data_IF_087240672838
#
_entry.id   IF_087240672838
#
_cell.length_a   1.000
_cell.length_b   1.000
_cell.length_c   1.000
_cell.angle_alpha   90.00
_cell.angle_beta   90.00
_cell.angle_gamma   90.00
#
_symmetry.space_group_name_H-M   'P 1'
#
loop_
_entity.id
_entity.type
_entity.pdbx_description
1 polymer ?
#
# COMPACT_ATOMS: atom_id res chain seq x y z
N UNK A 1 -23.11 47.58 21.03
CA UNK A 1 -22.57 45.94 21.49
C UNK A 1 -23.50 44.96 21.02
N UNK A 2 -24.95 45.17 21.12
CA UNK A 2 -25.39 44.21 20.59
C UNK A 2 -25.50 43.71 18.80
N UNK A 3 -25.26 44.88 17.61
CA UNK A 3 -25.02 44.75 16.23
C UNK A 3 -23.94 44.09 16.21
N UNK A 4 -22.94 44.41 17.03
CA UNK A 4 -21.56 43.86 16.52
C UNK A 4 -21.24 42.22 16.83
N UNK A 5 -21.63 41.91 18.34
CA UNK A 5 -22.08 40.70 18.82
C UNK A 5 -22.78 39.58 17.87
N UNK A 6 -23.85 40.18 16.98
CA UNK A 6 -24.34 39.44 16.08
C UNK A 6 -23.61 39.26 14.74
N UNK A 7 -23.49 40.59 14.07
CA UNK A 7 -22.25 40.54 12.88
C UNK A 7 -21.31 39.13 13.44
N UNK A 8 -20.35 39.10 14.24
CA UNK A 8 -19.30 38.35 14.24
C UNK A 8 -19.90 36.90 15.15
N UNK A 9 -21.29 36.55 15.31
CA UNK A 9 -21.77 35.00 15.34
C UNK A 9 -22.18 34.78 14.24
N UNK A 10 -22.70 35.87 13.28
CA UNK A 10 -22.65 35.74 11.52
C UNK A 10 -21.25 35.12 11.04
N UNK A 11 -20.52 35.84 11.13
CA UNK A 11 -18.90 34.86 10.72
C UNK A 11 -18.70 34.27 11.07
N UNK A 12 -18.82 34.22 12.49
CA UNK A 12 -18.38 32.70 13.10
C UNK A 12 -19.23 31.37 12.24
N UNK A 13 -19.92 31.76 12.31
CA UNK A 13 -20.92 30.85 11.66
C UNK A 13 -21.02 30.33 10.70
N UNK A 14 -20.58 31.29 9.70
CA UNK A 14 -19.98 30.76 8.27
C UNK A 14 -18.51 30.15 8.03
N UNK A 15 -18.03 30.68 8.63
CA UNK A 15 -16.41 30.13 8.92
C UNK A 15 -16.88 28.53 9.40
N UNK A 16 -17.70 28.39 10.47
CA UNK A 16 -17.79 26.49 10.76
C UNK A 16 -18.61 26.15 9.35
N UNK A 17 -19.65 26.65 8.56
CA UNK A 17 -19.78 26.22 7.43
C UNK A 17 -18.83 25.81 6.68
N UNK A 18 -18.24 27.06 5.99
CA UNK A 18 -17.25 26.71 4.87
C UNK A 18 -15.85 25.88 5.88
N UNK A 19 -15.61 25.67 7.11
CA UNK A 19 -14.83 24.25 7.70
C UNK A 19 -15.25 22.85 7.06
N UNK A 20 -16.68 23.16 7.65
CA UNK A 20 -17.44 21.85 7.70
C UNK A 20 -17.51 21.38 6.07
N UNK A 21 -17.65 22.41 5.22
CA UNK A 21 -17.94 21.58 3.56
C UNK A 21 -16.51 21.56 3.19
N UNK A 22 -15.72 21.81 4.03
CA UNK A 22 -13.90 21.86 3.49
C UNK A 22 -13.83 19.66 4.27
N UNK A 23 -14.36 20.00 5.31
CA UNK A 23 -13.92 18.90 5.67
C UNK A 23 -14.92 17.53 4.87
N UNK A 24 -16.19 18.03 4.49
CA UNK A 24 -16.45 16.65 3.74
C UNK A 24 -15.88 16.70 2.35
N UNK A 25 -15.94 17.33 1.77
CA UNK A 25 -15.22 17.63 0.49
C UNK A 25 -13.87 16.80 0.39
N UNK A 26 -13.19 16.84 1.52
CA UNK A 26 -11.82 16.16 1.54
C UNK A 26 -11.77 14.71 1.78
N UNK A 27 -12.76 14.50 2.80
CA UNK A 27 -12.95 13.06 2.75
C UNK A 27 -14.09 12.26 2.32
N UNK A 28 -14.76 13.06 0.72
CA UNK A 28 -15.41 12.22 -0.25
C UNK A 28 -14.51 12.47 -1.21
N UNK A 29 -13.21 12.68 -1.61
CA UNK A 29 -12.78 12.86 -2.64
C UNK A 29 -13.36 13.70 -3.45
N UNK A 30 -13.77 14.89 -3.05
CA UNK A 30 -14.28 15.88 -3.60
C UNK A 30 -15.99 15.89 -3.59
N UNK A 31 -16.83 15.21 -3.11
CA UNK A 31 -18.06 14.91 -2.96
C UNK A 31 -18.12 13.75 -4.12
N UNK A 32 -17.18 12.79 -4.69
CA UNK A 32 -17.01 11.95 -5.59
C UNK A 32 -17.68 10.56 -5.13
N UNK A 33 -16.96 10.20 -3.68
CA UNK A 33 -16.77 9.03 -3.48
C UNK A 33 -18.20 9.28 -1.74
N UNK A 34 -18.42 8.31 -0.90
CA UNK A 34 -18.68 8.47 0.56
C UNK A 34 -18.17 9.08 1.31
N UNK A 35 -18.46 9.61 2.79
CA UNK A 35 -17.90 10.26 3.59
C UNK A 35 -16.92 9.33 4.16
N UNK A 36 -15.19 8.99 3.93
CA UNK A 36 -14.63 8.27 4.59
C UNK A 36 -14.62 7.81 5.99
N UNK A 37 -14.86 7.17 6.73
CA UNK A 37 -14.53 6.93 8.32
C UNK A 37 -13.97 5.99 8.27
N UNK A 38 -13.06 5.47 7.16
CA UNK A 38 -11.89 4.28 7.29
C UNK A 38 -10.63 4.85 6.02
N UNK A 39 -9.31 5.34 6.69
CA UNK A 39 -8.37 5.49 5.55
C UNK A 39 -7.20 5.31 5.70
N UNK A 40 -6.29 4.90 4.65
CA UNK A 40 -5.06 4.48 5.14
C UNK A 40 -4.00 6.05 4.75
N UNK A 41 -2.82 5.45 5.64
CA UNK A 41 -2.21 6.35 5.35
C UNK A 41 -0.71 5.82 5.43
N UNK A 42 0.03 6.30 4.09
CA UNK A 42 1.64 6.07 4.01
C UNK A 42 2.17 6.75 3.66
N UNK A 43 3.76 6.74 4.11
CA UNK A 43 4.65 7.31 4.10
C UNK A 43 4.28 8.99 4.28
N UNK A 44 3.62 8.86 5.36
CA UNK A 44 2.84 10.40 5.84
C UNK A 44 1.97 10.74 4.74
N UNK A 45 1.46 9.87 3.88
CA UNK A 45 0.81 10.79 2.72
C UNK A 45 -0.77 9.62 2.86
N UNK A 46 -2.18 10.62 2.99
CA UNK A 46 -3.37 9.79 3.21
C UNK A 46 -4.21 9.64 1.95
N UNK A 47 -4.39 8.05 1.91
CA UNK A 47 -4.95 7.35 0.76
C UNK A 47 -5.86 7.25 0.93
N UNK A 48 -6.73 8.47 0.47
CA UNK A 48 -8.28 8.49 0.31
C UNK A 48 -9.44 8.16 -0.79
N UNK A 49 -8.45 7.73 -1.49
CA UNK A 49 -9.19 7.29 -3.10
C UNK A 49 -9.24 5.48 -2.62
N UNK A 50 -10.68 4.57 -2.94
CA UNK A 50 -10.53 3.73 -2.69
C UNK A 50 -9.58 2.25 -3.43
N UNK A 51 -9.22 2.92 -4.94
CA UNK A 51 -8.50 2.24 -5.46
C UNK A 51 -7.05 3.58 -5.71
N UNK A 52 -6.02 3.01 -5.64
CA UNK A 52 -4.74 3.50 -5.59
C UNK A 52 -3.80 2.58 -6.76
N UNK A 53 -2.25 3.00 -6.80
CA UNK A 53 -1.28 2.48 -7.51
C UNK A 53 -0.07 3.18 -7.45
N UNK A 54 0.82 2.10 -6.55
CA UNK A 54 2.25 2.71 -6.17
C UNK A 54 3.51 1.45 -6.40
N UNK A 55 4.38 1.95 -6.15
CA UNK A 55 5.62 0.46 -6.78
C UNK A 55 6.24 0.84 -5.03
N UNK A 56 6.50 -0.45 -4.77
CA UNK A 56 7.35 -0.80 -3.66
C UNK A 56 8.16 -1.28 -3.66
N UNK A 57 9.43 -0.86 -2.96
CA UNK A 57 10.84 -1.72 -3.04
C UNK A 57 10.85 -3.11 -2.16
N UNK A 58 11.87 -3.59 -3.06
CA UNK A 58 11.95 -5.16 -2.76
C UNK A 58 12.63 -5.03 -1.82
N UNK A 59 12.80 -5.81 -0.51
CA UNK A 59 13.17 -6.13 0.61
C UNK A 59 13.46 -5.22 2.05
N UNK A 60 12.31 -4.40 1.59
CA UNK A 60 12.36 -3.04 2.74
C UNK A 60 11.06 -3.63 3.44
N UNK A 61 10.93 -3.16 4.75
CA UNK A 61 9.26 -2.82 5.19
C UNK A 61 8.40 -1.60 4.98
N UNK A 62 7.41 -1.44 4.46
CA UNK A 62 6.38 -0.77 4.26
C UNK A 62 5.52 -0.63 5.24
N UNK A 63 5.45 0.50 6.01
CA UNK A 63 4.40 0.39 7.38
C UNK A 63 3.27 1.55 6.61
N UNK A 64 2.17 0.61 6.95
CA UNK A 64 0.93 1.12 6.35
C UNK A 64 0.07 1.80 7.45
N UNK A 65 -0.72 2.92 8.03
CA UNK A 65 -0.79 3.14 9.16
C UNK A 65 -2.72 3.20 8.64
N UNK A 66 -3.37 2.67 9.85
CA UNK A 66 -4.75 2.47 9.29
C UNK A 66 -5.34 3.91 10.40
N UNK A 67 -6.66 4.25 10.00
CA UNK A 67 -7.24 5.66 10.65
C UNK A 67 -8.68 5.42 10.43
N UNK A 68 -9.25 6.27 11.33
CA UNK A 68 -10.70 6.04 11.09
C UNK A 68 -11.08 7.62 11.95
N UNK A 69 -11.83 8.19 11.23
CA UNK A 69 -12.14 9.66 11.43
C UNK A 69 -12.45 10.24 12.58
N UNK A 70 -13.47 9.46 13.10
CA UNK A 70 -14.34 9.87 14.00
C UNK A 70 -13.73 9.05 15.81
N UNK A 71 -12.33 8.18 15.81
CA UNK A 71 -11.83 7.63 16.49
C UNK A 71 -11.24 9.21 17.27
N UNK A 72 -11.38 8.53 18.96
CA UNK A 72 -10.84 9.38 19.91
C UNK A 72 -9.59 9.10 20.31
N UNK A 73 -8.46 9.42 20.62
CA UNK A 73 -7.33 8.89 21.05
C UNK A 73 -6.99 8.34 21.93
N UNK A 74 -8.07 8.05 22.84
CA UNK A 74 -8.45 7.09 23.64
C UNK A 74 -9.33 6.01 23.34
N UNK A 75 -9.85 5.90 22.20
CA UNK A 75 -10.83 4.82 21.72
C UNK A 75 -10.45 3.36 21.53
N UNK A 76 -10.56 2.25 21.87
CA UNK A 76 -10.06 1.07 21.61
C UNK A 76 -10.56 0.69 20.00
N UNK A 77 -9.01 0.37 19.63
CA UNK A 77 -9.12 0.18 18.25
C UNK A 77 -9.52 -0.35 17.53
N UNK A 78 -10.31 -0.06 16.50
CA UNK A 78 -11.37 -0.80 15.44
C UNK A 78 -10.08 -1.69 14.74
N UNK A 79 -10.20 -3.00 14.70
CA UNK A 79 -9.89 -3.93 14.01
C UNK A 79 -9.75 -3.33 12.41
N UNK A 80 -8.96 -4.01 11.31
CA UNK A 80 -9.11 -4.16 10.14
C UNK A 80 -8.42 -5.64 9.74
N UNK A 81 -8.30 -6.05 8.31
CA UNK A 81 -8.07 -7.02 7.40
C UNK A 81 -7.29 -6.35 6.37
N UNK A 82 -5.83 -7.59 6.08
CA UNK A 82 -5.09 -7.29 4.78
C UNK A 82 -5.02 -8.55 4.46
N UNK A 83 -4.99 -8.35 2.87
CA UNK A 83 -4.43 -9.74 2.07
C UNK A 83 -4.13 -9.06 0.65
N UNK A 84 -2.94 -9.87 0.38
CA UNK A 84 -2.57 -9.58 -1.11
C UNK A 84 -3.03 -10.65 -2.11
N UNK A 85 -3.88 -9.58 -3.43
CA UNK A 85 -4.72 -10.84 -4.34
C UNK A 85 -3.85 -10.56 -5.88
N UNK A 86 -3.84 -11.08 -6.59
CA UNK A 86 -3.60 -10.79 -7.72
C UNK A 86 -4.30 -9.54 -7.89
N UNK A 87 -3.62 -8.70 -9.07
CA UNK A 87 -4.16 -7.74 -10.34
C UNK A 87 -4.22 -7.98 -11.54
N UNK A 88 -4.93 -8.76 -12.24
CA UNK A 88 -5.18 -9.03 -13.47
C UNK A 88 -5.58 -7.82 -14.35
N UNK A 89 -4.80 -7.54 -14.86
CA UNK A 89 -4.86 -6.53 -16.48
C UNK A 89 -4.94 -7.66 -17.43
N UNK A 90 -4.09 -8.56 -17.29
CA UNK A 90 -4.06 -9.33 -18.28
C UNK A 90 -3.47 -11.01 -17.90
N UNK A 91 -4.25 -11.73 -18.17
CA UNK A 91 -3.76 -13.72 -18.27
C UNK A 91 -2.70 -13.79 -19.12
N UNK A 92 -2.09 -15.14 -18.47
CA UNK A 92 -0.61 -15.60 -19.46
C UNK A 92 -0.73 -16.81 -18.46
N UNK A 93 -0.24 -17.45 -19.32
CA UNK A 93 0.22 -18.90 -19.01
C UNK A 93 2.24 -18.93 -18.49
N UNK A 94 2.51 -19.60 -17.68
CA UNK A 94 3.77 -19.37 -16.90
C UNK A 94 4.05 -21.51 -16.47
N UNK A 95 5.38 -21.38 -16.56
CA UNK A 95 5.79 -22.67 -16.29
C UNK A 95 6.54 -22.91 -14.51
N UNK A 96 5.97 -23.75 -14.03
CA UNK A 96 6.80 -24.03 -12.74
C UNK A 96 7.42 -25.20 -13.13
N UNK A 97 8.49 -25.80 -12.55
CA UNK A 97 9.21 -27.24 -13.16
C UNK A 97 8.45 -27.35 -14.35
N UNK A 98 8.26 -26.83 -15.39
CA UNK A 98 7.69 -27.07 -16.72
C UNK A 98 6.08 -27.94 -16.47
N UNK A 99 6.09 -27.88 -15.44
CA UNK A 99 4.35 -28.11 -15.27
C UNK A 99 3.53 -26.55 -15.97
N UNK A 100 2.60 -26.55 -16.51
CA UNK A 100 1.87 -25.55 -17.05
C UNK A 100 0.84 -25.04 -16.41
N UNK A 101 0.96 -23.31 -15.84
CA UNK A 101 0.06 -22.70 -14.92
C UNK A 101 -0.62 -21.73 -15.62
N UNK A 102 -1.99 -21.33 -15.33
CA UNK A 102 -2.43 -19.71 -15.79
C UNK A 102 -2.48 -19.24 -14.43
N UNK A 103 -1.88 -17.93 -14.43
CA UNK A 103 -1.72 -16.71 -13.57
C UNK A 103 -3.67 -16.70 -13.03
N UNK A 104 -4.25 -16.39 -13.83
CA UNK A 104 -6.05 -16.42 -13.50
C UNK A 104 -6.04 -17.26 -12.19
N UNK A 105 -5.42 -18.62 -12.65
CA UNK A 105 -5.72 -19.71 -10.78
C UNK A 105 -5.60 -19.06 -9.77
N UNK A 106 -4.85 -17.66 -9.56
CA UNK A 106 -4.24 -17.49 -8.35
C UNK A 106 -5.34 -16.63 -7.73
N UNK A 107 -5.46 -16.95 -6.73
CA UNK A 107 -6.38 -16.24 -5.97
C UNK A 107 -6.15 -14.94 -4.84
N UNK A 108 -4.84 -15.68 -4.25
CA UNK A 108 -3.98 -15.15 -3.10
C UNK A 108 -2.58 -14.96 -3.22
N UNK A 109 -2.02 -14.10 -2.84
CA UNK A 109 -0.45 -14.46 -2.55
C UNK A 109 0.24 -13.69 -1.93
N UNK A 110 -1.06 -13.83 -0.44
CA UNK A 110 -0.84 -13.30 1.22
C UNK A 110 0.53 -13.96 1.52
N UNK A 111 1.06 -15.25 1.32
CA UNK A 111 2.17 -15.85 1.82
C UNK A 111 3.07 -15.68 0.79
N UNK A 112 3.12 -14.43 0.27
CA UNK A 112 4.90 -14.12 -0.59
C UNK A 112 5.38 -12.84 -0.12
N UNK A 113 4.16 -12.54 0.82
CA UNK A 113 4.55 -11.39 2.11
C UNK A 113 4.70 -11.66 3.17
N UNK A 114 5.53 -11.18 4.45
CA UNK A 114 5.02 -11.13 5.53
C UNK A 114 4.60 -9.71 6.37
N UNK A 115 3.65 -10.19 6.56
CA UNK A 115 2.48 -9.31 7.12
C UNK A 115 2.10 -9.18 8.46
N UNK A 116 3.13 -8.06 9.18
CA UNK A 116 3.22 -7.46 11.05
C UNK A 116 2.42 -6.84 11.45
N UNK A 117 0.91 -7.26 11.61
CA UNK A 117 -0.12 -6.07 12.28
C UNK A 117 0.14 -5.49 13.62
N UNK A 118 -0.09 -4.85 13.96
CA UNK A 118 -0.35 -4.02 15.28
C UNK A 118 -1.79 -3.04 15.11
N UNK A 119 -2.50 -2.70 16.38
CA UNK A 119 -4.18 -2.08 16.51
C UNK A 119 -4.01 -1.01 15.29
N UNK A 120 -3.33 -0.16 14.90
CA UNK A 120 -3.68 0.76 14.10
C UNK A 120 -2.53 1.16 12.72
N UNK A 121 -2.13 -0.46 12.76
CA UNK A 121 -0.79 0.05 11.79
C UNK A 121 -0.47 -1.49 10.81
N UNK A 122 0.05 -1.70 10.04
CA UNK A 122 0.76 -3.40 9.35
C UNK A 122 2.09 -2.49 8.93
N UNK A 123 2.76 -3.75 8.43
CA UNK A 123 4.29 -4.03 8.24
C UNK A 123 4.03 -4.78 6.76
N UNK A 124 3.86 -4.44 5.70
CA UNK A 124 4.06 -5.65 4.82
C UNK A 124 5.28 -5.74 4.02
N UNK A 125 6.10 -6.23 4.34
CA UNK A 125 7.85 -6.86 4.17
C UNK A 125 7.55 -8.12 2.73
N UNK A 126 8.56 -7.74 1.81
CA UNK A 126 8.62 -8.29 0.65
C UNK A 126 10.05 -9.16 0.85
N UNK A 127 10.20 -10.33 -0.07
CA UNK A 127 11.96 -10.65 -0.09
C UNK A 127 12.74 -9.64 -0.68
N UNK A 128 13.85 -10.15 -0.25
CA UNK A 128 15.14 -9.09 -1.54
C UNK A 128 15.26 -9.47 -2.89
N UNK A 129 14.91 -8.69 -4.02
CA UNK A 129 15.07 -9.20 -5.41
C UNK A 129 13.44 -9.52 -5.79
N UNK A 130 12.66 -9.04 -5.04
CA UNK A 130 11.33 -9.91 -5.25
C UNK A 130 10.51 -9.33 -6.46
N UNK A 131 10.08 -9.97 -7.30
CA UNK A 131 9.32 -10.05 -8.46
C UNK A 131 8.06 -10.92 -8.76
N UNK A 132 7.24 -10.90 -9.68
CA UNK A 132 6.52 -11.83 -9.95
C UNK A 132 7.13 -12.98 -10.03
N UNK A 133 8.16 -13.78 -10.88
CA UNK A 133 8.36 -15.01 -11.17
C UNK A 133 9.05 -15.47 -9.46
N UNK A 134 9.07 -14.56 -8.46
CA UNK A 134 10.09 -14.95 -7.39
C UNK A 134 8.26 -15.25 -6.06
N UNK A 135 7.55 -14.27 -6.34
CA UNK A 135 6.07 -14.89 -6.27
C UNK A 135 5.68 -16.19 -6.23
N UNK A 136 5.72 -16.08 -7.65
CA UNK A 136 4.61 -17.61 -8.41
C UNK A 136 5.76 -18.53 -8.01
N UNK A 137 7.22 -18.28 -8.10
CA UNK A 137 7.94 -19.18 -7.13
C UNK A 137 7.27 -19.68 -5.79
N UNK A 138 7.46 -19.01 -4.84
CA UNK A 138 6.87 -19.18 -3.88
C UNK A 138 5.60 -19.68 -3.59
N UNK A 139 4.71 -19.33 -4.24
CA UNK A 139 2.97 -20.23 -4.24
C UNK A 139 3.53 -21.03 -4.95
N UNK A 140 4.59 -21.94 -5.70
CA UNK A 140 4.50 -23.48 -6.08
C UNK A 140 6.01 -24.05 -5.04
N UNK A 141 5.76 -23.17 -4.03
CA UNK A 141 6.50 -24.37 -3.11
C UNK A 141 8.22 -24.37 -3.61
N UNK A 142 8.61 -23.02 -4.06
CA UNK A 142 9.81 -22.77 -4.31
C UNK A 142 10.66 -23.36 -5.73
N UNK A 143 9.71 -23.93 -6.40
CA UNK A 143 9.68 -24.44 -7.81
C UNK A 143 10.57 -23.22 -8.89
N UNK A 144 11.34 -23.77 -9.71
CA UNK A 144 11.68 -22.93 -10.99
C UNK A 144 10.49 -22.18 -11.86
N UNK A 145 10.25 -21.09 -11.80
CA UNK A 145 9.47 -20.62 -12.34
C UNK A 145 9.69 -19.87 -13.71
N UNK A 146 9.05 -20.10 -14.91
CA UNK A 146 9.23 -19.42 -16.20
C UNK A 146 8.38 -18.28 -16.24
N UNK A 147 8.58 -16.92 -16.48
CA UNK A 147 7.03 -16.45 -16.97
C UNK A 147 7.65 -15.47 -18.41
N UNK A 148 6.23 -15.72 -19.21
CA UNK A 148 6.63 -14.86 -20.09
C UNK A 148 7.44 -13.45 -20.38
N UNK A 149 8.29 -13.05 -21.04
CA UNK A 149 9.09 -11.75 -21.12
C UNK A 149 8.33 -10.21 -20.85
N UNK A 150 7.03 -10.32 -21.29
CA UNK A 150 6.79 -9.05 -21.77
C UNK A 150 5.05 -9.38 -20.30
N UNK A 151 5.25 -10.33 -19.50
CA UNK A 151 4.69 -10.15 -18.40
C UNK A 151 4.55 -8.94 -17.48
N UNK A 152 5.33 -8.44 -16.93
CA UNK A 152 5.06 -7.53 -15.92
C UNK A 152 5.02 -5.94 -17.12
N UNK A 153 5.55 -6.39 -18.33
CA UNK A 153 5.27 -5.14 -19.22
C UNK A 153 3.97 -5.18 -19.79
N UNK A 154 2.93 -5.75 -20.13
CA UNK A 154 1.42 -6.10 -19.77
C UNK A 154 0.55 -5.53 -18.47
N UNK A 155 1.34 -6.34 -17.36
CA UNK A 155 0.80 -5.79 -16.01
C UNK A 155 1.99 -5.45 -15.22
N UNK A 156 2.43 -4.32 -15.08
CA UNK A 156 3.48 -3.32 -14.36
C UNK A 156 3.46 -3.65 -12.92
N UNK A 157 1.63 -3.81 -12.28
CA UNK A 157 1.23 -3.96 -10.81
C UNK A 157 0.71 -5.05 -10.84
N UNK A 158 1.33 -6.63 -10.98
CA UNK A 158 0.43 -7.34 -10.45
C UNK A 158 0.17 -8.04 -9.32
N UNK A 159 0.23 -7.04 -8.33
CA UNK A 159 -0.52 -7.81 -6.63
C UNK A 159 -1.84 -6.06 -6.39
N UNK A 160 -2.60 -6.90 -5.74
CA UNK A 160 -3.34 -5.90 -5.41
C UNK A 160 -3.25 -6.10 -3.86
N UNK A 161 -3.30 -4.73 -2.95
CA UNK A 161 -3.23 -5.00 -1.18
C UNK A 161 -4.60 -4.42 -0.91
N UNK A 162 -5.67 -5.48 -0.68
CA UNK A 162 -6.42 -5.17 0.03
C UNK A 162 -6.81 -5.12 1.20
N UNK A 163 -7.18 -3.69 1.82
CA UNK A 163 -7.14 -3.50 3.33
C UNK A 163 -8.93 -2.78 3.26
N UNK A 164 -9.61 -3.36 4.53
CA UNK A 164 -10.64 -3.73 4.81
C UNK A 164 -11.10 -3.34 6.27
N UNK A 165 -12.04 -2.23 6.17
CA UNK A 165 -12.20 -2.35 7.96
C UNK A 165 -12.82 -3.02 8.95
N UNK A 166 -13.46 -3.18 10.10
CA UNK A 166 -13.68 -3.55 10.87
C UNK A 166 -14.43 -4.65 10.68
N UNK A 167 -15.58 -3.92 9.87
CA UNK A 167 -16.94 -4.72 9.88
C UNK A 167 -17.41 -4.81 7.62
N UNK A 168 -15.98 -4.78 7.15
CA UNK A 168 -15.75 -4.77 5.57
C UNK A 168 -16.84 -3.72 5.05
N UNK A 169 -17.03 -2.54 5.20
CA UNK A 169 -17.79 -1.92 4.61
C UNK A 169 -16.81 -0.67 3.84
N UNK A 170 -15.84 -0.70 4.22
CA UNK A 170 -15.14 0.13 3.75
C UNK A 170 -14.33 -0.44 3.61
N UNK A 171 -13.07 -0.41 2.04
CA UNK A 171 -12.37 -1.19 1.23
C UNK A 171 -11.57 -0.57 0.46
N UNK A 172 -10.18 -0.54 1.33
CA UNK A 172 -9.07 0.37 -0.04
C UNK A 172 -8.12 -1.10 -1.33
N UNK A 173 -8.29 -1.24 -1.88
CA UNK A 173 -7.42 -1.96 -3.31
C UNK A 173 -6.24 -0.97 -3.48
N UNK A 174 -5.05 -1.13 -3.37
CA UNK A 174 -3.70 -0.42 -3.53
C UNK A 174 -3.27 -1.12 -4.74
N UNK A 175 -3.18 -1.71 -6.22
CA UNK A 175 -2.23 -2.50 -6.50
C UNK A 175 -1.40 -1.50 -6.66
N UNK A 176 -0.12 -2.45 -6.82
CA UNK A 176 1.04 -2.43 -6.62
C UNK A 176 2.23 -3.05 -7.55
N UNK A 177 3.12 -2.22 -7.96
CA UNK A 177 4.90 -3.10 -8.61
C UNK A 177 5.56 -3.00 -7.88
N UNK A 178 6.71 -3.59 -7.69
CA UNK A 178 7.84 -3.76 -7.07
C UNK A 178 9.00 -3.54 -8.06
N UNK A 179 9.78 -2.43 -7.18
CA UNK A 179 10.99 -2.08 -7.49
C UNK A 179 12.24 -2.64 -6.88
N UNK A 180 13.05 -3.15 -7.35
CA UNK A 180 14.62 -3.48 -7.11
C UNK A 180 15.34 -2.30 -6.10
N UNK A 181 15.84 -2.85 -5.10
CA UNK A 181 16.53 -1.69 -4.29
C UNK A 181 17.84 -0.79 -4.88
N UNK A 182 17.69 0.05 -6.04
CA UNK A 182 19.20 0.45 -6.37
C UNK A 182 20.20 0.36 -4.93
N UNK A 183 21.38 -0.06 -4.79
CA UNK A 183 22.01 -0.42 -4.11
C UNK A 183 22.55 1.28 -3.95
N UNK A 184 22.49 2.10 -3.03
CA UNK A 184 23.32 3.61 -3.07
C UNK A 184 24.26 3.26 -3.30
N UNK A 185 25.25 3.75 -3.89
CA UNK A 185 27.00 3.47 -3.82
C UNK A 185 27.48 2.88 -2.66
N UNK A 186 28.39 1.35 -3.10
CA UNK A 186 29.53 1.55 -2.17
C UNK A 186 30.49 2.69 -2.36
N UNK A 187 30.58 3.04 -1.42
CA UNK A 187 31.66 4.41 -0.84
C UNK A 187 32.52 3.56 -0.50
N UNK A 188 33.32 3.01 -1.32
CA UNK A 188 34.58 1.94 -0.49
C UNK A 188 35.78 3.42 -0.30
N UNK A 189 35.87 3.60 1.27
CA UNK A 189 36.94 4.23 1.68
C UNK A 189 38.54 3.50 1.78
N UNK A 190 39.37 4.08 0.56
CA UNK A 190 40.49 3.20 0.51
C UNK A 190 41.51 4.11 0.97
N UNK A 191 41.30 3.80 2.55
CA UNK A 191 42.41 4.58 3.15
C UNK A 191 43.47 3.62 3.88
N UNK A 192 44.72 3.16 2.75
CA UNK A 192 45.89 2.35 3.45
C UNK A 192 45.92 1.23 2.71
N UNK A 193 46.71 1.19 1.69
CA UNK A 193 47.51 -0.14 1.35
C UNK A 193 49.06 -0.22 2.09
N UNK A 194 49.49 -0.91 2.92
CA UNK A 194 50.53 -0.98 3.85
C UNK A 194 51.72 -1.89 2.75
N UNK A 195 52.28 -1.85 1.82
CA UNK A 195 53.36 -2.80 1.18
C UNK A 195 54.62 -2.67 2.41
N UNK A 196 54.44 -3.66 2.93
CA UNK A 196 56.31 -3.53 3.68
C UNK A 196 57.05 -3.94 2.61
N UNK A 197 58.14 -3.08 2.57
CA UNK A 197 59.39 -3.54 1.43
C UNK A 197 60.73 -2.98 2.29
N UNK A 198 61.12 -3.59 2.85
CA UNK A 198 63.02 -3.54 2.86
C UNK A 198 63.19 -2.80 4.04
#
# INVERSE_FOLDING_TARGET
MKTVAKIIAYVVLALVVVLGIGLIYKFTNGFNEDFKTFYIEYDGKQILTEYNEMTLESGQKHKFNVKYTFDKEDAEPKGYSVKVTPNMESDFDYEADGEKYLFSKISDFTSCFTITKSDTSFELEMPKEFNLQKALSIIHDGKQVTVPDDAEVKNPMPFCLVISSYNGKVTYKINFGVSSVTVKDVTLDPSEIVFGGT
#
